data_IF_924329528910
#
_entry.id   IF_924329528910
#
_cell.length_a   1.000
_cell.length_b   1.000
_cell.length_c   1.000
_cell.angle_alpha   90.00
_cell.angle_beta   90.00
_cell.angle_gamma   90.00
#
_symmetry.space_group_name_H-M   'P 1'
#
loop_
_entity.id
_entity.type
_entity.pdbx_description
1 polymer ?
#
# COMPACT_ATOMS: atom_id res chain seq x y z
N UNK A 1 66.35 45.26 -20.81
CA UNK A 1 66.34 43.56 -21.19
C UNK A 1 66.36 42.98 -19.99
N UNK A 2 64.99 42.45 -19.55
CA UNK A 2 64.48 41.64 -18.49
C UNK A 2 65.34 41.62 -17.43
N UNK A 3 65.16 41.81 -15.76
CA UNK A 3 63.50 41.42 -15.21
C UNK A 3 64.15 41.54 -13.85
N UNK A 4 62.42 42.59 -12.98
CA UNK A 4 61.89 41.32 -11.56
C UNK A 4 62.35 40.28 -11.11
N UNK A 5 62.90 40.51 -9.64
CA UNK A 5 61.00 40.71 -8.60
C UNK A 5 61.05 40.44 -7.10
N UNK A 6 60.34 41.63 -6.70
CA UNK A 6 59.63 41.48 -5.88
C UNK A 6 60.17 40.61 -4.60
N UNK A 7 59.48 41.56 -2.69
CA UNK A 7 59.61 40.68 -2.00
C UNK A 7 58.63 41.51 -1.45
N UNK A 8 57.02 40.88 -1.12
CA UNK A 8 56.12 41.20 -0.42
C UNK A 8 55.93 41.36 1.03
N UNK A 9 55.57 42.63 1.22
CA UNK A 9 54.68 42.54 3.10
C UNK A 9 53.37 43.04 2.83
N UNK A 10 52.31 42.50 2.79
CA UNK A 10 50.76 42.94 2.90
C UNK A 10 50.92 42.31 4.75
N UNK A 11 50.22 43.64 5.23
CA UNK A 11 49.84 43.50 6.56
C UNK A 11 47.94 43.59 6.53
N UNK A 12 47.42 42.49 7.36
CA UNK A 12 46.20 42.15 7.33
C UNK A 12 45.69 43.55 8.15
N UNK A 13 44.85 44.00 7.54
CA UNK A 13 43.13 44.90 8.04
C UNK A 13 41.94 44.02 8.39
N UNK A 14 41.50 43.57 9.72
CA UNK A 14 40.77 42.69 10.05
C UNK A 14 39.10 43.90 9.90
N UNK A 15 38.44 43.74 9.42
CA UNK A 15 37.32 44.66 9.48
C UNK A 15 35.89 43.78 10.33
N UNK A 16 35.88 44.09 11.44
CA UNK A 16 34.65 43.63 12.37
C UNK A 16 33.19 43.66 11.50
N UNK A 17 32.27 43.02 10.79
CA UNK A 17 30.99 43.13 10.71
C UNK A 17 30.02 43.09 11.89
N UNK A 18 28.89 43.45 12.02
CA UNK A 18 28.04 43.29 13.10
C UNK A 18 26.98 42.24 12.38
N UNK A 19 27.07 41.15 12.68
CA UNK A 19 26.14 40.22 12.31
C UNK A 19 24.26 40.14 13.34
N UNK A 20 23.99 40.73 11.81
CA UNK A 20 22.07 40.84 12.57
C UNK A 20 21.87 39.58 12.61
N UNK A 21 22.17 38.99 13.82
CA UNK A 21 21.36 37.80 13.94
C UNK A 21 19.43 38.08 14.09
N UNK A 22 19.17 37.80 12.72
CA UNK A 22 17.65 37.41 12.60
C UNK A 22 17.48 36.32 13.29
N UNK A 23 16.62 36.24 14.22
CA UNK A 23 16.12 35.25 15.08
C UNK A 23 14.75 35.02 13.73
N UNK A 24 15.19 34.21 13.35
CA UNK A 24 14.24 33.54 12.50
C UNK A 24 13.10 33.05 13.60
N UNK A 25 11.70 33.40 13.77
CA UNK A 25 10.99 32.50 14.85
C UNK A 25 10.96 31.66 13.71
N UNK A 26 10.98 30.49 13.65
CA UNK A 26 10.62 29.00 13.39
C UNK A 26 9.52 28.71 14.24
N UNK A 27 8.52 29.38 14.24
CA UNK A 27 7.12 28.74 14.63
C UNK A 27 6.73 27.45 14.33
N UNK A 28 6.08 26.43 14.99
CA UNK A 28 6.34 25.00 14.73
C UNK A 28 5.54 25.30 13.28
N UNK A 29 5.64 24.97 12.25
CA UNK A 29 5.44 24.28 11.18
C UNK A 29 4.28 23.33 11.55
N UNK A 30 3.10 24.13 11.88
CA UNK A 30 1.77 23.29 11.69
C UNK A 30 1.93 22.01 10.33
N UNK A 31 1.98 21.07 10.89
CA UNK A 31 1.80 19.51 9.42
C UNK A 31 0.23 20.22 8.97
N UNK A 32 0.36 19.85 7.53
CA UNK A 32 -0.75 20.58 6.89
C UNK A 32 -1.57 19.47 6.81
N UNK A 33 -3.00 19.72 6.69
CA UNK A 33 -3.87 18.46 7.68
C UNK A 33 -4.63 18.26 6.07
N UNK A 34 -4.84 16.73 5.96
CA UNK A 34 -5.31 16.14 4.35
C UNK A 34 -6.89 16.28 4.78
N UNK A 35 -7.27 16.44 4.10
CA UNK A 35 -8.95 16.31 4.42
C UNK A 35 -9.49 15.37 3.21
N UNK A 36 -9.97 14.05 3.44
CA UNK A 36 -10.48 12.88 2.26
C UNK A 36 -11.89 13.32 1.94
N UNK A 37 -12.54 13.20 0.68
CA UNK A 37 -13.85 13.03 0.52
C UNK A 37 -14.24 11.77 -0.64
N UNK A 38 -14.76 10.78 0.55
CA UNK A 38 -15.41 9.75 -0.42
C UNK A 38 -16.87 10.35 -1.01
N UNK A 39 -17.34 9.82 -1.94
CA UNK A 39 -18.48 9.70 -2.92
C UNK A 39 -18.97 8.63 -3.39
N UNK A 40 -19.23 7.74 -2.85
CA UNK A 40 -20.27 6.45 -2.97
C UNK A 40 -21.49 6.27 -3.41
N UNK A 41 -22.13 5.86 -4.39
CA UNK A 41 -23.11 6.15 -4.74
C UNK A 41 -24.91 4.94 -3.85
N UNK A 42 -23.70 4.33 -3.39
CA UNK A 42 -24.61 3.51 -2.37
C UNK A 42 -24.36 4.08 -1.35
N UNK A 43 -25.51 3.97 -0.63
CA UNK A 43 -25.92 4.85 0.79
C UNK A 43 -25.32 4.28 2.54
N UNK A 44 -24.81 2.81 2.07
CA UNK A 44 -24.34 1.76 2.91
C UNK A 44 -23.09 1.91 2.61
N UNK A 45 -22.14 2.65 1.71
CA UNK A 45 -20.70 2.60 1.45
C UNK A 45 -20.60 1.75 1.24
N UNK A 46 -21.49 0.12 0.40
CA UNK A 46 -20.85 -0.90 -0.17
C UNK A 46 -20.42 -1.06 -1.52
N UNK A 47 -19.70 -1.97 -1.65
CA UNK A 47 -18.94 -1.71 -3.22
C UNK A 47 -18.45 -3.62 -3.04
N UNK A 48 -18.72 -4.10 -4.34
CA UNK A 48 -17.59 -4.93 -4.98
C UNK A 48 -16.71 -4.90 -5.82
N UNK A 49 -15.56 -5.86 -5.98
CA UNK A 49 -14.35 -5.55 -6.48
C UNK A 49 -13.96 -6.38 -6.93
N UNK A 50 -13.51 -6.94 -8.27
CA UNK A 50 -13.46 -7.88 -9.34
C UNK A 50 -12.02 -8.05 -10.04
N UNK A 51 -11.08 -8.92 -9.20
CA UNK A 51 -9.45 -8.45 -9.88
C UNK A 51 -9.91 -9.18 -11.31
N UNK A 52 -8.83 -8.72 -12.32
CA UNK A 52 -7.97 -9.59 -13.32
C UNK A 52 -7.66 -10.98 -12.81
N UNK A 53 -6.78 -11.32 -13.67
CA UNK A 53 -5.80 -12.78 -13.07
C UNK A 53 -4.83 -12.00 -12.02
N UNK A 54 -4.67 -12.80 -10.56
CA UNK A 54 -3.68 -12.66 -9.64
C UNK A 54 -2.51 -13.76 -9.66
N UNK A 55 -1.17 -12.87 -9.81
CA UNK A 55 0.21 -13.74 -9.59
C UNK A 55 0.39 -13.76 -8.65
N UNK A 56 0.72 -14.51 -7.54
CA UNK A 56 1.82 -14.08 -6.03
C UNK A 56 3.01 -14.67 -6.33
N UNK A 57 3.89 -13.57 -6.12
CA UNK A 57 5.25 -13.93 -6.25
C UNK A 57 6.31 -13.51 -4.64
N UNK A 58 7.32 -14.30 -4.26
CA UNK A 58 8.09 -14.46 -3.55
C UNK A 58 8.89 -13.21 -3.83
N UNK A 59 9.91 -12.82 -2.52
CA UNK A 59 10.93 -11.42 -3.27
C UNK A 59 12.29 -12.21 -4.07
N UNK A 60 12.63 -13.28 -4.28
CA UNK A 60 13.21 -13.95 -5.81
C UNK A 60 12.59 -13.67 -7.04
N UNK A 61 11.07 -13.20 -6.92
CA UNK A 61 10.28 -13.12 -8.04
C UNK A 61 9.32 -14.71 -8.52
N UNK A 62 9.60 -15.63 -8.01
CA UNK A 62 9.40 -16.88 -8.01
C UNK A 62 7.84 -17.16 -8.03
N UNK A 63 7.07 -17.61 -8.59
CA UNK A 63 5.44 -17.42 -8.77
C UNK A 63 5.24 -18.54 -7.31
N UNK A 64 4.08 -18.26 -7.02
CA UNK A 64 3.75 -19.17 -5.76
C UNK A 64 1.99 -19.78 -5.71
N UNK A 65 1.10 -18.80 -6.34
CA UNK A 65 0.19 -18.89 -6.95
C UNK A 65 -0.48 -18.54 -7.91
N UNK A 66 -0.94 -18.97 -8.97
CA UNK A 66 -1.71 -18.30 -10.21
C UNK A 66 -3.18 -18.56 -9.99
N UNK A 67 -4.32 -17.03 -9.78
CA UNK A 67 -5.58 -17.36 -9.75
C UNK A 67 -6.21 -16.53 -10.90
N UNK A 68 -7.36 -16.66 -11.71
CA UNK A 68 -7.85 -16.53 -12.29
C UNK A 68 -8.49 -15.16 -12.17
N UNK A 69 -9.08 -15.12 -10.87
CA UNK A 69 -9.63 -13.67 -10.96
C UNK A 69 -10.27 -14.01 -9.50
N UNK A 70 -9.86 -12.15 -8.57
CA UNK A 70 -10.68 -12.76 -7.26
C UNK A 70 -11.97 -11.48 -7.12
N UNK A 71 -12.88 -11.99 -6.27
CA UNK A 71 -14.30 -11.39 -5.80
C UNK A 71 -14.11 -10.60 -4.67
N UNK A 72 -14.35 -9.81 -4.05
CA UNK A 72 -14.06 -8.73 -3.12
C UNK A 72 -15.60 -8.07 -2.71
N UNK A 73 -15.94 -8.03 -1.30
CA UNK A 73 -16.49 -7.27 -1.29
C UNK A 73 -16.42 -6.07 0.01
N UNK A 74 -16.79 -4.95 0.33
CA UNK A 74 -16.30 -4.29 1.40
C UNK A 74 -17.31 -3.04 1.54
N UNK A 75 -16.64 -1.59 2.33
CA UNK A 75 -17.53 -0.83 2.75
C UNK A 75 -16.47 0.25 3.04
N UNK A 76 -17.04 1.53 1.74
CA UNK A 76 -16.24 2.89 1.70
C UNK A 76 -17.43 3.54 1.64
N UNK A 77 -17.53 3.90 3.08
CA UNK A 77 -19.00 5.22 3.26
C UNK A 77 -18.46 6.08 2.61
N UNK A 78 -19.31 7.09 2.33
CA UNK A 78 -19.62 8.67 1.82
C UNK A 78 -18.92 9.74 2.95
N UNK A 79 -18.53 10.52 2.38
CA UNK A 79 -18.70 11.73 3.50
C UNK A 79 -16.90 12.70 3.80
N UNK A 80 -16.95 13.88 4.16
CA UNK A 80 -15.26 13.91 4.31
C UNK A 80 -14.69 13.97 5.78
N UNK A 81 -13.43 13.74 5.60
CA UNK A 81 -13.23 13.73 7.07
C UNK A 81 -11.32 14.13 6.61
N UNK A 82 -10.99 13.97 8.24
CA UNK A 82 -9.33 14.36 8.32
C UNK A 82 -9.15 12.86 8.79
N UNK A 83 -9.26 12.00 9.26
CA UNK A 83 -8.68 10.50 9.23
C UNK A 83 -8.56 10.33 7.78
N UNK A 84 -7.33 9.46 7.78
CA UNK A 84 -6.80 8.64 6.66
C UNK A 84 -7.77 7.24 6.25
N UNK A 85 -8.34 6.84 7.59
CA UNK A 85 -8.79 5.75 7.55
C UNK A 85 -10.69 6.08 6.00
N UNK A 86 -10.25 5.10 5.75
CA UNK A 86 -11.21 5.89 4.33
C UNK A 86 -12.45 4.52 3.99
N UNK A 87 -12.46 3.30 4.56
CA UNK A 87 -13.33 2.07 4.63
C UNK A 87 -12.78 0.85 4.83
N UNK A 88 -12.91 -0.19 4.57
CA UNK A 88 -12.41 -1.67 4.03
C UNK A 88 -12.77 -2.44 3.43
N UNK A 89 -12.20 -3.48 2.31
CA UNK A 89 -12.80 -5.33 2.61
C UNK A 89 -13.26 -5.90 3.97
N UNK A 90 -14.53 -6.94 3.22
CA UNK A 90 -15.50 -7.32 4.58
C UNK A 90 -14.71 -8.32 4.43
N UNK A 91 -14.91 -8.96 2.77
CA UNK A 91 -15.06 -10.63 2.48
C UNK A 91 -14.30 -10.66 1.03
N UNK A 92 -13.85 -11.44 0.85
CA UNK A 92 -13.27 -12.04 -0.71
C UNK A 92 -14.01 -13.62 -0.32
N UNK A 93 -14.43 -13.73 -2.21
CA UNK A 93 -14.80 -14.73 -2.43
C UNK A 93 -13.58 -16.29 -2.09
N UNK A 94 -14.19 -17.37 -2.18
CA UNK A 94 -13.14 -18.53 -2.19
C UNK A 94 -13.03 -19.02 -4.08
N UNK A 95 -11.91 -18.87 -4.05
CA UNK A 95 -11.19 -18.77 -5.06
C UNK A 95 -10.23 -20.34 -5.46
N UNK A 96 -10.38 -20.39 -6.96
CA UNK A 96 -9.22 -21.62 -7.15
C UNK A 96 -7.89 -21.14 -7.86
N UNK A 97 -6.67 -21.42 -7.55
CA UNK A 97 -5.37 -20.90 -7.75
C UNK A 97 -4.73 -22.15 -8.45
N UNK A 98 -3.73 -21.96 -8.90
CA UNK A 98 -2.66 -23.22 -9.19
C UNK A 98 -1.39 -22.81 -8.77
N UNK A 99 -0.72 -23.91 -8.27
CA UNK A 99 1.12 -23.93 -7.86
C UNK A 99 1.55 -23.91 -9.51
N UNK A 100 3.00 -23.67 -9.38
CA UNK A 100 3.53 -23.73 -10.15
C UNK A 100 4.04 -25.07 -10.84
N UNK A 101 3.30 -26.32 -10.11
CA UNK A 101 3.56 -27.95 -10.58
C UNK A 101 2.24 -27.83 -11.32
N UNK A 102 1.27 -27.00 -11.32
CA UNK A 102 -0.33 -27.72 -11.72
C UNK A 102 -1.02 -27.69 -10.37
N UNK A 103 -0.57 -28.21 -9.51
CA UNK A 103 -1.58 -28.59 -8.38
C UNK A 103 -2.69 -27.28 -8.40
N UNK A 104 -3.76 -27.73 -7.92
CA UNK A 104 -5.26 -27.05 -7.54
C UNK A 104 -5.04 -26.51 -6.39
N UNK A 105 -4.95 -25.43 -5.93
CA UNK A 105 -5.24 -24.57 -4.60
C UNK A 105 -6.53 -23.99 -4.56
N UNK A 106 -7.17 -24.14 -3.41
CA UNK A 106 -8.47 -23.55 -3.16
C UNK A 106 -7.69 -22.52 -2.30
N UNK A 107 -7.82 -21.28 -2.91
CA UNK A 107 -7.44 -19.84 -1.70
C UNK A 107 -8.90 -19.15 -1.16
N UNK A 108 -8.89 -19.25 0.12
CA UNK A 108 -10.02 -18.58 0.88
C UNK A 108 -9.43 -17.28 1.10
N UNK A 109 -9.63 -15.85 1.37
CA UNK A 109 -8.94 -14.89 1.56
C UNK A 109 -10.23 -14.06 2.97
N UNK A 110 -9.48 -14.80 4.04
CA UNK A 110 -10.55 -14.21 5.37
C UNK A 110 -9.89 -13.02 5.88
N UNK A 111 -10.49 -11.73 6.33
CA UNK A 111 -10.87 -10.61 7.09
C UNK A 111 -10.36 -11.37 8.40
N UNK A 112 -9.95 -12.50 8.66
CA UNK A 112 -10.06 -12.87 10.10
C UNK A 112 -9.81 -12.45 11.50
N UNK A 113 -8.72 -10.98 11.26
CA UNK A 113 -8.25 -10.59 12.48
C UNK A 113 -8.29 -9.09 12.14
N UNK A 114 -9.51 -8.60 11.81
CA UNK A 114 -10.13 -7.48 11.77
C UNK A 114 -10.46 -6.87 10.39
N UNK A 115 -11.17 -5.88 10.08
CA UNK A 115 -11.59 -5.26 8.74
C UNK A 115 -10.26 -4.94 7.93
N UNK A 116 -10.13 -5.17 6.41
CA UNK A 116 -9.27 -4.80 6.16
C UNK A 116 -8.92 -2.72 5.56
N UNK A 117 -8.37 -2.03 6.55
CA UNK A 117 -8.70 -1.21 6.20
C UNK A 117 -7.69 -0.50 5.05
N UNK A 118 -8.39 0.41 4.48
CA UNK A 118 -7.82 1.35 3.86
C UNK A 118 -7.72 2.17 4.29
N UNK A 119 -6.07 3.15 4.33
CA UNK A 119 -6.19 3.78 4.53
C UNK A 119 -5.20 4.78 3.47
N UNK A 120 -5.73 6.23 3.52
CA UNK A 120 -5.29 6.93 2.40
C UNK A 120 -4.30 7.50 2.45
N UNK A 121 -2.85 7.73 1.92
CA UNK A 121 -1.57 8.47 1.82
C UNK A 121 -1.56 9.58 1.08
N UNK A 122 -2.57 9.52 -0.11
CA UNK A 122 -1.79 10.78 -0.98
C UNK A 122 -2.79 10.78 -2.05
N UNK A 123 -3.02 12.11 -2.66
CA UNK A 123 -4.02 12.24 -4.04
C UNK A 123 -3.23 12.89 -4.77
N UNK A 124 -3.33 12.70 -6.37
CA UNK A 124 -2.99 13.17 -7.18
C UNK A 124 -4.58 13.88 -8.10
N UNK A 125 -4.66 14.92 -8.20
CA UNK A 125 -5.74 15.73 -8.38
C UNK A 125 -5.65 15.34 -10.29
N UNK A 126 -4.38 15.55 -10.87
CA UNK A 126 -4.18 16.21 -12.04
C UNK A 126 -4.62 14.52 -12.82
N UNK A 127 -4.13 13.43 -12.25
CA UNK A 127 -4.59 12.01 -12.64
C UNK A 127 -6.08 11.69 -11.84
N UNK A 128 -6.36 12.26 -10.93
CA UNK A 128 -7.56 11.56 -10.23
C UNK A 128 -7.16 10.14 -9.32
N UNK A 129 -6.13 10.14 -8.58
CA UNK A 129 -5.52 8.67 -8.56
C UNK A 129 -5.15 9.11 -6.78
N UNK A 130 -5.83 8.07 -6.09
CA UNK A 130 -5.45 7.71 -4.64
C UNK A 130 -4.32 7.05 -4.55
N UNK A 131 -3.39 6.96 -3.79
CA UNK A 131 -2.74 5.97 -3.10
C UNK A 131 -3.00 5.99 -1.38
N UNK A 132 -3.51 4.47 -1.80
CA UNK A 132 -3.84 3.72 -0.48
C UNK A 132 -3.24 2.71 -0.05
N UNK A 133 -3.22 2.35 1.45
CA UNK A 133 -2.05 0.91 1.79
C UNK A 133 -3.68 0.06 2.40
N UNK A 134 -3.75 -1.04 2.03
CA UNK A 134 -4.74 -2.38 2.69
C UNK A 134 -3.69 -2.67 3.90
N UNK A 135 -4.52 -2.77 4.79
CA UNK A 135 -3.97 -3.52 6.23
C UNK A 135 -2.60 -2.58 6.86
N UNK A 136 -3.17 -2.11 8.42
CA UNK A 136 -1.80 -1.77 8.72
C UNK A 136 -1.29 -2.52 9.47
N UNK A 137 -0.08 -2.43 10.36
CA UNK A 137 0.45 -2.60 11.53
C UNK A 137 -0.30 -4.56 12.41
N UNK A 138 -1.84 -3.74 12.74
CA UNK A 138 -2.73 -4.38 13.19
C UNK A 138 -3.52 -5.34 12.32
N UNK A 139 -3.89 -4.45 11.79
CA UNK A 139 -5.24 -5.79 10.91
C UNK A 139 -4.54 -6.63 9.34
N UNK A 140 -4.55 -7.42 9.79
CA UNK A 140 -3.88 -8.11 8.05
C UNK A 140 -5.42 -8.89 7.43
N UNK A 141 -4.54 -9.21 5.98
CA UNK A 141 -4.91 -9.99 5.31
C UNK A 141 -5.05 -11.36 5.37
N UNK A 142 -5.98 -12.77 5.63
CA UNK A 142 -5.25 -13.78 6.04
C UNK A 142 -5.45 -14.32 4.46
N UNK A 143 -4.28 -14.90 3.94
CA UNK A 143 -4.82 -15.76 2.51
C UNK A 143 -4.32 -17.00 2.83
N UNK A 144 -5.24 -17.59 3.22
CA UNK A 144 -5.31 -19.26 3.30
C UNK A 144 -5.71 -20.27 1.77
N UNK A 145 -4.65 -21.07 1.00
CA UNK A 145 -4.60 -21.91 0.49
C UNK A 145 -4.48 -23.41 0.60
N UNK A 146 -5.67 -24.26 0.45
CA UNK A 146 -5.88 -25.80 0.61
C UNK A 146 -5.57 -26.56 -0.67
N UNK A 147 -5.10 -27.49 -0.23
CA UNK A 147 -5.34 -28.62 -1.36
C UNK A 147 -6.62 -29.53 -1.29
N UNK A 148 -7.21 -30.22 -2.20
CA UNK A 148 -8.09 -31.49 -1.87
C UNK A 148 -7.14 -32.85 -0.71
N UNK A 149 -5.59 -32.69 -1.08
CA UNK A 149 -4.83 -34.05 -0.29
C UNK A 149 -4.60 -33.07 1.20
N UNK A 150 -5.44 -32.48 1.86
CA UNK A 150 -5.00 -31.44 2.78
C UNK A 150 -3.62 -30.99 3.14
N UNK A 151 -2.84 -30.43 1.95
CA UNK A 151 -1.68 -29.33 2.01
C UNK A 151 -2.20 -28.23 1.76
N UNK A 152 -2.04 -27.47 3.23
CA UNK A 152 -2.41 -25.95 3.37
C UNK A 152 -1.29 -24.77 3.37
N UNK A 153 -1.63 -23.49 2.81
CA UNK A 153 -0.46 -22.57 2.82
C UNK A 153 -1.29 -20.90 3.57
N UNK A 154 -0.89 -21.06 4.78
CA UNK A 154 -1.19 -20.05 5.49
C UNK A 154 -0.66 -18.67 5.37
N UNK A 155 -0.54 -17.60 5.18
CA UNK A 155 0.26 -16.14 5.34
C UNK A 155 -0.58 -15.23 5.62
N UNK A 156 -0.14 -14.20 6.26
CA UNK A 156 -0.52 -12.97 6.85
C UNK A 156 -0.12 -11.83 6.05
N UNK A 157 -0.66 -10.59 5.12
CA UNK A 157 -0.31 -10.02 4.77
C UNK A 157 -0.86 -8.74 5.58
N UNK A 158 0.43 -7.26 5.50
CA UNK A 158 -0.11 -6.51 5.68
C UNK A 158 0.71 -4.94 5.12
N UNK A 159 0.36 -3.85 4.81
CA UNK A 159 0.72 -2.81 4.27
C UNK A 159 0.99 -3.10 2.75
N UNK A 160 -0.37 -3.63 2.48
CA UNK A 160 -0.53 -3.83 0.62
C UNK A 160 -0.79 -2.57 -0.10
N UNK A 161 0.57 -2.08 -0.65
CA UNK A 161 0.28 -0.89 -1.40
C UNK A 161 -0.97 -1.31 -2.48
N UNK A 162 -1.59 -0.04 -2.55
CA UNK A 162 -3.11 0.21 -3.39
C UNK A 162 -2.66 1.60 -4.02
N UNK A 163 -3.45 1.66 -5.43
CA UNK A 163 -3.58 2.80 -6.33
C UNK A 163 -5.14 2.84 -6.91
N UNK A 164 -5.76 3.63 -6.26
CA UNK A 164 -7.16 3.81 -6.77
C UNK A 164 -7.07 5.08 -8.06
N UNK A 165 -7.70 4.80 -9.30
CA UNK A 165 -7.55 5.73 -10.15
C UNK A 165 -9.46 6.20 -10.43
N UNK A 166 -9.82 7.19 -9.99
CA UNK A 166 -11.25 7.87 -10.23
C UNK A 166 -12.05 7.11 -11.34
N UNK A 167 -11.25 7.89 -12.69
CA UNK A 167 -11.37 7.69 -13.87
C UNK A 167 -11.41 6.26 -14.55
N UNK A 168 -11.43 5.52 -14.16
CA UNK A 168 -11.43 3.97 -14.12
C UNK A 168 -11.68 3.01 -13.34
N UNK A 169 -12.21 3.67 -12.32
CA UNK A 169 -12.95 2.92 -10.92
C UNK A 169 -12.04 1.66 -10.75
N UNK A 170 -10.79 1.65 -11.15
CA UNK A 170 -9.93 0.79 -10.71
C UNK A 170 -8.95 0.80 -9.60
N UNK A 171 -8.53 -0.11 -8.60
CA UNK A 171 -7.87 -0.63 -7.50
C UNK A 171 -6.65 -1.86 -7.97
N UNK A 172 -5.53 -0.85 -8.28
CA UNK A 172 -4.45 -1.30 -8.31
C UNK A 172 -3.99 -2.38 -6.85
N UNK A 173 -3.65 -3.22 -6.76
CA UNK A 173 -2.53 -3.67 -5.87
C UNK A 173 -1.03 -3.86 -6.45
N UNK A 174 0.15 -3.98 -6.01
CA UNK A 174 1.38 -4.32 -6.44
C UNK A 174 1.90 -5.12 -5.78
N UNK A 175 2.26 -4.72 -4.46
CA UNK A 175 2.86 -5.43 -3.43
C UNK A 175 1.83 -5.38 -1.94
N UNK A 176 3.10 -6.48 -1.46
CA UNK A 176 2.39 -6.94 0.24
C UNK A 176 3.17 -7.29 0.92
N UNK A 177 3.53 -7.20 1.98
CA UNK A 177 4.45 -7.22 3.01
C UNK A 177 3.74 -8.63 3.97
N UNK A 178 4.73 -9.53 4.14
CA UNK A 178 4.33 -10.95 4.52
C UNK A 178 4.80 -10.60 6.07
N UNK A 179 3.59 -10.52 7.07
CA UNK A 179 3.12 -10.13 8.24
C UNK A 179 4.00 -11.49 9.01
N UNK A 180 3.12 -12.45 8.78
CA UNK A 180 3.42 -13.81 9.78
C UNK A 180 3.20 -14.87 8.27
N UNK A 181 4.53 -15.69 7.68
CA UNK A 181 4.35 -17.36 7.30
C UNK A 181 4.02 -18.33 8.57
N UNK A 182 3.45 -18.86 8.73
CA UNK A 182 2.93 -20.22 9.88
C UNK A 182 4.82 -21.31 9.61
N UNK A 183 4.58 -21.10 11.00
CA UNK A 183 5.99 -22.06 11.28
C UNK A 183 5.22 -23.49 11.06
N UNK A 184 5.66 -24.81 11.54
CA UNK A 184 5.94 -25.93 11.22
C UNK A 184 4.88 -26.22 11.77
N UNK A 185 3.57 -27.05 11.26
CA UNK A 185 2.60 -27.72 12.38
C UNK A 185 1.54 -27.22 12.13
N UNK A 186 1.21 -26.31 11.59
CA UNK A 186 0.06 -25.59 10.99
C UNK A 186 -0.35 -24.91 9.35
N UNK A 187 -0.71 -24.55 8.89
CA UNK A 187 -1.07 -24.64 6.89
C UNK A 187 0.55 -24.12 6.47
N UNK A 188 1.01 -24.92 6.41
CA UNK A 188 2.79 -24.70 6.32
C UNK A 188 2.85 -23.73 4.47
N UNK A 189 2.94 -22.48 4.59
CA UNK A 189 3.95 -21.76 3.50
C UNK A 189 5.58 -21.71 3.66
N UNK A 190 5.82 -22.87 4.47
CA UNK A 190 6.99 -22.74 4.87
C UNK A 190 8.29 -23.48 3.54
N UNK A 191 8.88 -22.67 2.84
CA UNK A 191 10.21 -22.82 2.25
C UNK A 191 9.22 -21.65 0.73
N UNK A 192 7.54 -21.53 0.99
CA UNK A 192 7.58 -20.82 -0.12
C UNK A 192 7.32 -19.14 0.11
N UNK A 193 7.36 -18.86 1.30
CA UNK A 193 7.47 -17.64 1.68
C UNK A 193 7.98 -17.49 3.31
N UNK A 194 9.08 -16.76 3.58
CA UNK A 194 9.67 -15.67 4.65
C UNK A 194 8.66 -14.86 5.51
N UNK A 195 8.84 -14.74 6.56
CA UNK A 195 8.13 -13.77 7.52
C UNK A 195 8.72 -12.31 7.23
N UNK A 196 8.26 -11.42 7.07
CA UNK A 196 9.02 -10.09 6.81
C UNK A 196 9.24 -9.99 5.22
N UNK A 197 9.02 -10.46 4.29
CA UNK A 197 9.33 -10.52 3.09
C UNK A 197 8.12 -9.55 2.11
N UNK A 198 8.95 -8.84 1.23
CA UNK A 198 7.98 -8.19 0.57
C UNK A 198 7.76 -9.35 -0.57
N UNK A 199 6.30 -9.64 -0.96
CA UNK A 199 5.86 -10.00 -1.62
C UNK A 199 5.21 -9.53 -3.26
N UNK A 200 5.27 -9.97 -4.36
CA UNK A 200 4.39 -9.52 -5.64
C UNK A 200 3.24 -9.79 -5.53
N UNK A 201 2.38 -8.96 -5.59
CA UNK A 201 1.26 -9.14 -5.14
C UNK A 201 0.35 -8.12 -6.34
N UNK A 202 0.23 -8.56 -7.82
CA UNK A 202 -0.08 -7.68 -8.49
C UNK A 202 -1.59 -7.73 -9.20
N UNK A 203 -2.38 -7.54 -9.25
CA UNK A 203 -3.25 -7.47 -9.70
C UNK A 203 -4.40 -5.85 -9.66
N UNK A 204 -5.40 -5.93 -10.58
CA UNK A 204 -5.87 -4.78 -11.23
C UNK A 204 -7.82 -5.06 -10.29
N UNK A 205 -8.14 -4.05 -9.79
CA UNK A 205 -9.58 -4.63 -9.22
C UNK A 205 -10.21 -3.60 -10.21
N UNK A 206 -11.88 -3.65 -10.54
CA UNK A 206 -12.79 -3.16 -11.03
C UNK A 206 -13.70 -3.27 -10.18
N UNK A 207 -13.97 -2.09 -9.50
CA UNK A 207 -14.92 -1.51 -8.35
C UNK A 207 -16.05 -0.93 -8.58
N UNK A 208 -17.46 -2.04 -8.18
CA UNK A 208 -18.70 -1.46 -8.60
C UNK A 208 -19.52 -0.93 -6.97
N UNK A 209 -20.09 -0.08 -6.89
CA UNK A 209 -20.49 0.84 -8.23
C UNK A 209 -18.96 1.75 -8.26
N UNK A 210 -18.68 2.70 -9.71
CA UNK A 210 -18.19 3.67 -9.48
C UNK A 210 -17.88 4.86 -8.17
N UNK A 211 -16.59 4.69 -7.74
CA UNK A 211 -16.46 5.63 -6.56
C UNK A 211 -15.33 6.39 -6.76
N UNK A 212 -15.75 7.70 -6.00
CA UNK A 212 -14.84 8.93 -6.47
C UNK A 212 -13.98 9.52 -4.80
N UNK A 213 -12.70 9.37 -4.94
CA UNK A 213 -12.08 9.17 -3.87
C UNK A 213 -11.45 10.57 -4.47
N UNK A 214 -11.24 11.35 -3.52
CA UNK A 214 -10.37 13.33 -3.67
C UNK A 214 -9.40 13.61 -2.23
N UNK A 215 -8.81 14.23 -2.30
CA UNK A 215 -8.46 15.18 -0.84
C UNK A 215 -7.77 16.46 -1.42
N UNK A 216 -7.61 17.70 -0.19
CA UNK A 216 -6.81 18.59 -0.18
C UNK A 216 -6.05 18.41 1.17
N UNK A 217 -5.26 19.33 1.17
CA UNK A 217 -4.36 19.94 2.01
C UNK A 217 -4.22 21.28 2.17
N UNK A 218 -4.70 21.59 3.58
CA UNK A 218 -4.42 22.63 4.37
C UNK A 218 -3.79 23.20 5.29
#
# INVERSE_FOLDING_TARGET
MFGMRTSHLLAAITVAAPLLATAALSGPAHAATTTWTVVNPNSNGAFSAVSGPLVVKNKSGTTIFTCPSLSSSGSLPAGTRTTSGLGAIKYTDLINCTAPDGTAWRGQFTAAAGASNFTGKSYNAATGTTSLVNGDLFNSINLVFTTVVGNSCGFWTHHTAMTYTNATSTLKATTAVVKLATAEGAPTCQGLLTQGETITFATEYKVTPAIKITATVS
#
